data_IF_101976537778
#
_entry.id   IF_101976537778
#
_cell.length_a   1.000
_cell.length_b   1.000
_cell.length_c   1.000
_cell.angle_alpha   90.00
_cell.angle_beta   90.00
_cell.angle_gamma   90.00
#
_symmetry.space_group_name_H-M   'P 1'
#
loop_
_entity.id
_entity.type
_entity.pdbx_description
1 polymer ?
#
# COMPACT_ATOMS: atom_id res chain seq x y z
N UNK A 1 -75.90 -22.23 30.38
CA UNK A 1 -76.05 -21.08 29.15
C UNK A 1 -74.62 -21.42 28.65
N UNK A 2 -74.81 -22.30 27.73
CA UNK A 2 -73.82 -22.22 26.60
C UNK A 2 -73.07 -21.34 25.53
N UNK A 3 -72.18 -20.72 25.65
CA UNK A 3 -71.54 -19.78 24.43
C UNK A 3 -71.30 -20.33 23.53
N UNK A 4 -71.57 -20.50 22.62
CA UNK A 4 -71.30 -21.48 21.25
C UNK A 4 -69.97 -19.67 20.42
N UNK A 5 -69.15 -20.09 20.36
CA UNK A 5 -68.48 -19.28 19.91
C UNK A 5 -67.87 -19.67 18.29
N UNK A 6 -68.51 -19.13 17.42
CA UNK A 6 -67.61 -19.59 16.03
C UNK A 6 -66.71 -18.96 15.72
N UNK A 7 -65.64 -19.61 15.68
CA UNK A 7 -64.34 -19.12 15.32
C UNK A 7 -64.23 -19.29 14.26
N UNK A 8 -64.22 -18.68 12.76
CA UNK A 8 -63.92 -18.71 11.43
C UNK A 8 -62.63 -18.10 11.48
N UNK A 9 -61.60 -19.31 10.97
CA UNK A 9 -60.32 -19.28 10.03
C UNK A 9 -59.92 -18.75 8.74
N UNK A 10 -59.51 -17.41 8.73
CA UNK A 10 -59.38 -16.70 7.62
C UNK A 10 -58.07 -16.54 7.26
N UNK A 11 -56.73 -17.93 7.66
CA UNK A 11 -56.01 -17.57 7.30
C UNK A 11 -55.13 -18.20 6.34
N UNK A 12 -56.67 -18.53 5.28
CA UNK A 12 -56.27 -19.06 4.10
C UNK A 12 -57.15 -18.28 2.61
N UNK A 13 -56.69 -16.91 2.66
CA UNK A 13 -57.59 -16.08 1.59
C UNK A 13 -56.96 -16.36 -0.05
N UNK A 14 -57.99 -16.67 -0.65
CA UNK A 14 -57.62 -17.20 -2.31
C UNK A 14 -56.71 -16.09 -3.04
N UNK A 15 -55.68 -15.93 -3.33
CA UNK A 15 -55.23 -14.69 -3.64
C UNK A 15 -55.63 -14.78 -5.07
N UNK A 16 -56.02 -13.03 -5.40
CA UNK A 16 -56.77 -12.66 -6.42
C UNK A 16 -55.63 -12.82 -7.50
N UNK A 17 -56.06 -13.80 -8.83
CA UNK A 17 -54.80 -14.03 -9.83
C UNK A 17 -55.49 -12.99 -11.15
N UNK A 18 -56.04 -11.79 -11.10
CA UNK A 18 -57.05 -10.90 -12.10
C UNK A 18 -58.12 -11.93 -12.89
N UNK A 19 -58.62 -11.12 -13.33
CA UNK A 19 -60.18 -11.82 -13.98
C UNK A 19 -60.66 -10.60 -15.00
N UNK A 20 -61.75 -11.01 -15.34
CA UNK A 20 -63.18 -9.68 -16.07
C UNK A 20 -64.20 -9.36 -15.87
N UNK A 21 -64.51 -8.44 -15.92
CA UNK A 21 -65.91 -8.27 -15.73
C UNK A 21 -66.84 -7.78 -17.31
N UNK A 22 -67.83 -8.73 -16.73
CA UNK A 22 -68.62 -8.18 -18.09
C UNK A 22 -69.50 -6.94 -17.76
N UNK A 23 -69.67 -5.50 -18.83
CA UNK A 23 -70.28 -4.21 -18.45
C UNK A 23 -71.60 -4.25 -18.41
N UNK A 24 -72.23 -5.19 -18.91
CA UNK A 24 -73.95 -5.39 -18.89
C UNK A 24 -74.48 -5.50 -17.44
N UNK A 25 -73.81 -6.95 -17.43
CA UNK A 25 -74.22 -7.68 -15.96
C UNK A 25 -73.72 -7.50 -15.10
N UNK A 26 -72.57 -6.89 -14.91
CA UNK A 26 -71.41 -6.42 -13.53
C UNK A 26 -71.19 -7.57 -13.13
N UNK A 27 -71.03 -9.07 -13.73
CA UNK A 27 -70.54 -10.18 -13.13
C UNK A 27 -68.80 -10.03 -13.16
N UNK A 28 -68.26 -10.20 -11.92
CA UNK A 28 -66.40 -10.60 -12.26
C UNK A 28 -66.26 -11.78 -12.59
N UNK A 29 -65.37 -12.40 -13.68
CA UNK A 29 -65.26 -13.59 -13.89
C UNK A 29 -63.53 -13.37 -12.95
N UNK A 30 -63.08 -14.40 -12.45
CA UNK A 30 -61.47 -14.57 -12.19
C UNK A 30 -60.97 -15.52 -12.84
N UNK A 31 -59.66 -15.62 -12.95
CA UNK A 31 -58.78 -16.46 -13.80
C UNK A 31 -58.76 -17.59 -12.23
N UNK A 32 -58.82 -18.65 -13.18
CA UNK A 32 -58.94 -19.99 -11.81
C UNK A 32 -57.22 -20.39 -11.24
N UNK A 33 -57.24 -20.20 -10.22
CA UNK A 33 -56.40 -21.03 -9.27
C UNK A 33 -57.04 -21.89 -8.70
N UNK A 34 -57.18 -23.37 -9.39
CA UNK A 34 -57.53 -24.65 -8.77
C UNK A 34 -58.96 -24.55 -7.88
N UNK A 35 -59.75 -25.06 -8.33
CA UNK A 35 -61.41 -24.68 -7.96
C UNK A 35 -62.19 -25.41 -6.65
N UNK A 36 -60.71 -26.33 -6.03
CA UNK A 36 -61.14 -27.06 -4.98
C UNK A 36 -59.57 -26.81 -4.04
N UNK A 37 -59.89 -26.39 -2.93
CA UNK A 37 -59.72 -26.56 -1.21
C UNK A 37 -58.60 -28.15 -1.45
N UNK A 38 -57.56 -28.30 -0.88
CA UNK A 38 -56.87 -29.24 -0.89
C UNK A 38 -57.84 -30.27 0.03
N UNK A 39 -57.92 -31.62 -0.21
CA UNK A 39 -58.95 -32.57 0.36
C UNK A 39 -57.79 -33.11 1.49
N UNK A 40 -58.56 -32.38 2.79
CA UNK A 40 -57.48 -32.92 4.18
C UNK A 40 -58.05 -34.29 3.84
N UNK A 41 -56.43 -35.01 3.87
CA UNK A 41 -56.62 -36.96 3.88
C UNK A 41 -57.51 -37.27 5.01
N UNK A 42 -58.65 -37.60 5.32
CA UNK A 42 -59.11 -38.71 6.56
C UNK A 42 -58.79 -39.77 6.29
N UNK A 43 -57.80 -40.22 6.84
CA UNK A 43 -57.30 -41.98 6.49
C UNK A 43 -55.73 -41.83 7.96
N UNK A 44 -55.51 -42.69 8.57
CA UNK A 44 -54.70 -43.48 9.06
C UNK A 44 -53.18 -43.67 8.35
N UNK A 45 -52.14 -42.96 8.63
CA UNK A 45 -50.75 -43.17 8.02
C UNK A 45 -50.30 -44.64 7.85
N UNK A 46 -51.19 -45.46 8.26
CA UNK A 46 -50.38 -46.81 7.96
C UNK A 46 -50.94 -47.49 6.57
N UNK A 47 -51.81 -46.81 6.01
CA UNK A 47 -52.19 -47.33 4.28
C UNK A 47 -51.96 -46.49 3.36
N UNK A 48 -50.77 -46.27 3.37
CA UNK A 48 -50.02 -45.29 2.13
C UNK A 48 -49.17 -46.54 1.88
N UNK A 49 -49.48 -46.75 0.28
CA UNK A 49 -49.03 -47.53 -0.49
C UNK A 49 -47.82 -46.69 -1.23
N UNK A 50 -46.57 -47.00 -1.12
CA UNK A 50 -45.45 -46.18 -2.12
C UNK A 50 -45.85 -46.62 -3.35
N UNK A 51 -45.70 -46.13 -4.54
CA UNK A 51 -45.15 -46.61 -5.60
C UNK A 51 -43.85 -46.47 -5.72
N UNK A 52 -43.24 -47.55 -5.79
CA UNK A 52 -41.72 -47.39 -6.09
C UNK A 52 -41.74 -47.27 -7.52
N UNK A 53 -41.11 -46.16 -7.50
CA UNK A 53 -40.33 -46.28 -9.44
C UNK A 53 -39.26 -45.98 -9.67
N UNK A 54 -39.13 -47.10 -10.21
CA UNK A 54 -37.26 -47.49 -10.79
C UNK A 54 -37.09 -46.18 -11.82
N UNK A 55 -36.20 -45.64 -11.60
CA UNK A 55 -35.30 -44.75 -12.52
C UNK A 55 -34.52 -45.38 -13.20
N UNK A 56 -34.92 -45.88 -14.26
CA UNK A 56 -34.05 -46.31 -15.40
C UNK A 56 -33.46 -45.50 -16.21
N UNK A 57 -32.12 -45.18 -16.82
CA UNK A 57 -31.14 -44.63 -17.21
C UNK A 57 -32.02 -45.26 -18.99
N UNK A 58 -32.33 -44.19 -19.68
CA UNK A 58 -32.66 -45.37 -21.38
C UNK A 58 -31.50 -44.58 -22.01
N UNK A 59 -30.63 -45.27 -22.63
CA UNK A 59 -29.54 -44.69 -23.69
C UNK A 59 -30.37 -45.56 -24.99
N UNK A 60 -30.43 -44.58 -25.98
CA UNK A 60 -30.39 -44.78 -27.25
C UNK A 60 -29.54 -45.20 -28.06
N UNK A 61 -29.94 -46.42 -28.76
CA UNK A 61 -28.75 -47.06 -29.44
C UNK A 61 -29.11 -47.10 -30.99
N UNK A 62 -28.36 -46.82 -32.05
CA UNK A 62 -28.61 -46.82 -33.46
C UNK A 62 -27.84 -48.03 -34.07
N UNK A 63 -28.75 -49.15 -34.76
CA UNK A 63 -28.05 -49.53 -35.64
C UNK A 63 -27.83 -49.26 -36.89
N UNK A 64 -27.01 -49.62 -38.02
CA UNK A 64 -27.19 -49.43 -39.35
C UNK A 64 -27.43 -51.04 -39.88
N UNK A 65 -28.17 -50.97 -41.12
CA UNK A 65 -28.13 -52.23 -42.23
C UNK A 65 -27.16 -51.79 -43.65
N UNK A 66 -27.20 -52.80 -44.07
CA UNK A 66 -26.44 -52.91 -45.41
C UNK A 66 -27.01 -52.57 -46.37
N UNK A 67 -27.07 -51.45 -47.46
CA UNK A 67 -28.04 -51.00 -48.13
C UNK A 67 -26.84 -51.48 -49.50
N UNK A 68 -27.68 -52.42 -50.39
CA UNK A 68 -27.05 -52.68 -51.68
C UNK A 68 -27.13 -51.55 -52.67
N UNK A 69 -26.26 -51.08 -53.31
CA UNK A 69 -25.61 -49.97 -54.44
C UNK A 69 -25.25 -51.12 -55.90
N UNK A 70 -26.07 -50.73 -57.00
CA UNK A 70 -26.32 -51.21 -58.17
C UNK A 70 -25.58 -49.72 -59.03
N UNK A 71 -24.75 -50.36 -59.61
CA UNK A 71 -24.29 -49.90 -61.45
C UNK A 71 -23.92 -50.51 -62.11
N UNK A 72 -25.21 -50.03 -63.09
CA UNK A 72 -25.16 -50.45 -64.41
C UNK A 72 -24.06 -49.69 -65.76
N UNK A 73 -23.22 -50.29 -66.05
CA UNK A 73 -22.11 -49.93 -67.24
C UNK A 73 -22.66 -49.35 -68.71
N UNK A 74 -23.11 -48.97 -69.02
CA UNK A 74 -23.92 -48.15 -70.24
C UNK A 74 -22.79 -48.89 -71.37
N UNK A 75 -23.27 -49.59 -72.78
CA UNK A 75 -22.49 -50.45 -73.73
C UNK A 75 -23.14 -49.52 -74.55
N UNK A 76 -22.62 -49.53 -76.14
CA UNK A 76 -23.15 -49.25 -77.40
C UNK A 76 -24.71 -49.61 -77.62
N UNK A 77 -24.49 -50.92 -77.48
CA UNK A 77 -26.16 -51.51 -78.22
C UNK A 77 -27.02 -51.55 -76.90
N UNK A 78 -27.18 -50.99 -75.68
CA UNK A 78 -28.17 -50.75 -74.97
C UNK A 78 -27.98 -49.78 -73.81
N UNK A 79 -28.14 -48.59 -74.41
CA UNK A 79 -28.00 -47.36 -73.45
C UNK A 79 -29.52 -46.76 -73.28
N UNK A 80 -29.85 -46.88 -71.65
CA UNK A 80 -31.14 -46.33 -70.68
C UNK A 80 -30.51 -45.60 -70.28
N UNK A 81 -31.00 -44.36 -70.60
CA UNK A 81 -30.45 -42.67 -70.09
C UNK A 81 -31.38 -42.26 -68.68
N UNK A 82 -30.59 -42.40 -67.61
CA UNK A 82 -31.31 -42.09 -65.90
C UNK A 82 -31.22 -40.60 -66.33
N UNK A 83 -32.71 -40.31 -66.31
CA UNK A 83 -32.64 -39.08 -66.07
C UNK A 83 -32.55 -38.05 -64.88
N UNK A 84 -32.06 -38.84 -63.22
CA UNK A 84 -31.92 -38.63 -62.20
C UNK A 84 -30.21 -38.70 -61.64
N UNK A 85 -29.57 -38.84 -63.03
CA UNK A 85 -28.03 -39.19 -62.94
C UNK A 85 -27.51 -37.66 -62.85
N UNK A 86 -26.46 -37.03 -62.09
CA UNK A 86 -25.97 -36.01 -61.90
C UNK A 86 -24.90 -35.98 -61.77
N UNK A 87 -24.05 -35.12 -62.93
CA UNK A 87 -22.84 -35.02 -63.02
C UNK A 87 -22.24 -34.09 -62.25
N UNK A 88 -21.52 -34.63 -61.48
CA UNK A 88 -20.65 -33.79 -60.58
C UNK A 88 -19.48 -33.38 -60.72
N UNK A 89 -18.95 -32.30 -60.91
CA UNK A 89 -17.47 -31.51 -61.71
C UNK A 89 -16.65 -31.71 -60.09
N UNK A 90 -15.72 -32.24 -60.34
CA UNK A 90 -14.63 -32.02 -59.57
C UNK A 90 -13.71 -31.09 -59.05
N UNK A 91 -14.33 -30.04 -58.26
CA UNK A 91 -13.84 -28.70 -57.66
C UNK A 91 -12.83 -29.01 -56.97
N UNK A 92 -12.66 -30.09 -56.57
CA UNK A 92 -10.64 -29.94 -55.69
C UNK A 92 -10.36 -31.19 -56.37
N UNK A 93 -9.03 -31.61 -56.75
CA UNK A 93 -8.22 -32.31 -57.21
C UNK A 93 -7.88 -32.73 -55.41
N UNK A 94 -8.53 -34.13 -54.98
CA UNK A 94 -8.37 -34.75 -53.75
C UNK A 94 -7.57 -35.48 -54.65
N UNK A 95 -5.92 -34.96 -55.37
CA UNK A 95 -5.12 -35.89 -55.81
C UNK A 95 -4.26 -36.54 -55.19
N UNK A 96 -4.72 -38.11 -55.36
CA UNK A 96 -4.58 -39.41 -55.19
C UNK A 96 -3.23 -39.43 -55.20
N UNK A 97 -2.12 -38.99 -53.98
CA UNK A 97 -0.88 -38.99 -54.21
C UNK A 97 -0.64 -39.74 -52.44
N UNK A 98 -0.48 -41.30 -52.54
CA UNK A 98 -0.94 -41.39 -51.69
C UNK A 98 -0.01 -41.51 -50.68
N UNK A 99 1.07 -40.42 -49.68
CA UNK A 99 2.24 -40.30 -49.51
C UNK A 99 2.51 -39.39 -48.16
N UNK A 100 1.73 -37.99 -49.40
CA UNK A 100 2.20 -36.84 -48.69
C UNK A 100 0.99 -35.86 -48.24
N UNK A 101 -0.32 -36.18 -48.63
CA UNK A 101 -1.24 -35.65 -48.01
C UNK A 101 -2.23 -36.73 -47.29
N UNK A 102 -1.73 -37.36 -46.99
CA UNK A 102 -2.28 -38.56 -45.74
C UNK A 102 -1.54 -37.96 -44.69
N UNK A 103 -0.41 -37.67 -44.71
CA UNK A 103 0.46 -37.43 -43.81
C UNK A 103 0.40 -35.90 -43.19
N UNK A 104 -0.57 -34.61 -43.98
CA UNK A 104 -0.74 -33.60 -43.79
C UNK A 104 -2.50 -33.81 -42.98
N UNK A 105 -3.01 -34.61 -44.05
CA UNK A 105 -4.59 -34.78 -43.03
C UNK A 105 -4.68 -35.16 -41.30
N UNK A 106 -2.97 -36.46 -41.38
CA UNK A 106 -3.14 -37.39 -40.18
C UNK A 106 -2.56 -36.19 -39.12
N UNK A 107 -1.58 -34.92 -39.67
CA UNK A 107 -1.00 -34.25 -38.87
C UNK A 107 -2.22 -33.25 -38.47
N UNK A 108 -3.12 -32.73 -39.53
CA UNK A 108 -3.85 -31.82 -38.85
C UNK A 108 -4.87 -32.91 -37.89
N UNK A 109 -5.33 -33.47 -37.66
CA UNK A 109 -5.99 -34.33 -36.98
C UNK A 109 -5.00 -34.59 -35.38
N UNK A 110 -3.68 -34.97 -35.44
CA UNK A 110 -3.01 -34.92 -34.73
C UNK A 110 -3.06 -33.34 -33.38
N UNK A 111 -2.69 -32.38 -34.61
CA UNK A 111 -2.55 -30.65 -34.31
C UNK A 111 -4.00 -30.70 -33.39
N UNK A 112 -5.21 -30.80 -34.10
CA UNK A 112 -6.87 -30.98 -33.29
C UNK A 112 -7.10 -32.11 -31.96
N UNK A 113 -6.36 -33.31 -32.27
CA UNK A 113 -6.01 -33.09 -30.81
C UNK A 113 -5.55 -33.10 -29.92
N UNK A 114 -4.15 -32.48 -30.05
CA UNK A 114 -3.31 -32.05 -29.08
C UNK A 114 -4.19 -30.68 -28.58
N UNK A 115 -4.91 -29.70 -29.53
CA UNK A 115 -5.49 -28.43 -29.37
C UNK A 115 -6.50 -29.28 -28.22
N UNK A 116 -7.45 -30.17 -28.45
CA UNK A 116 -8.16 -30.27 -27.68
C UNK A 116 -8.10 -31.24 -25.72
N UNK A 117 -6.51 -31.89 -26.30
CA UNK A 117 -5.89 -32.54 -25.18
C UNK A 117 -5.27 -31.45 -24.15
N UNK A 118 -5.12 -30.56 -24.66
CA UNK A 118 -4.64 -29.29 -23.73
C UNK A 118 -5.62 -28.37 -23.36
N UNK A 119 -6.72 -28.26 -23.87
CA UNK A 119 -8.24 -27.53 -23.21
C UNK A 119 -8.14 -28.42 -22.37
N UNK A 120 -8.39 -29.88 -21.96
CA UNK A 120 -9.16 -30.83 -21.59
C UNK A 120 -8.36 -30.97 -19.99
N UNK A 121 -7.02 -31.02 -20.56
CA UNK A 121 -5.47 -30.93 -18.89
C UNK A 121 -6.39 -29.26 -18.66
N UNK A 122 -6.02 -28.75 -18.92
CA UNK A 122 -6.73 -27.41 -18.36
C UNK A 122 -7.79 -27.73 -17.73
N UNK A 123 -8.55 -27.58 -18.17
CA UNK A 123 -10.25 -27.60 -17.87
C UNK A 123 -10.24 -28.66 -16.51
N UNK A 124 -9.75 -29.94 -15.92
CA UNK A 124 -9.04 -31.09 -15.49
C UNK A 124 -8.67 -30.17 -13.97
N UNK A 125 -7.55 -29.65 -14.86
CA UNK A 125 -7.12 -28.63 -13.73
C UNK A 125 -7.59 -27.78 -12.58
N UNK A 126 -8.31 -27.11 -13.51
CA UNK A 126 -9.28 -25.97 -12.92
C UNK A 126 -10.60 -26.61 -11.78
N UNK A 127 -10.97 -27.93 -12.31
CA UNK A 127 -11.76 -28.72 -11.62
C UNK A 127 -11.22 -28.99 -10.65
N UNK A 128 -10.09 -29.61 -10.34
CA UNK A 128 -9.17 -29.99 -9.00
C UNK A 128 -9.25 -28.58 -8.27
N UNK A 129 -8.63 -27.73 -8.73
CA UNK A 129 -8.68 -26.14 -7.91
C UNK A 129 -9.44 -25.65 -7.53
N UNK A 130 -10.93 -26.05 -8.00
CA UNK A 130 -11.85 -25.29 -7.60
C UNK A 130 -12.29 -25.34 -6.41
N UNK A 131 -12.75 -26.33 -5.80
CA UNK A 131 -13.08 -26.85 -4.37
C UNK A 131 -11.76 -26.49 -3.64
N UNK A 132 -10.71 -26.14 -3.91
CA UNK A 132 -9.89 -25.74 -2.63
C UNK A 132 -9.69 -24.15 -2.60
N UNK A 133 -10.02 -23.57 -4.08
CA UNK A 133 -10.38 -22.25 -4.56
C UNK A 133 -11.56 -21.66 -3.68
N UNK A 134 -12.46 -22.77 -3.66
CA UNK A 134 -13.94 -21.88 -3.07
C UNK A 134 -13.73 -21.98 -1.53
N UNK A 135 -13.04 -22.88 -0.67
CA UNK A 135 -12.52 -23.46 0.55
C UNK A 135 -11.64 -21.69 1.04
N UNK A 136 -10.68 -21.57 0.15
CA UNK A 136 -9.95 -20.39 0.44
C UNK A 136 -10.94 -19.25 0.68
N UNK A 137 -11.37 -19.12 -0.54
CA UNK A 137 -12.58 -17.81 -0.68
C UNK A 137 -13.27 -18.28 0.48
N UNK A 138 -14.27 -18.69 0.92
CA UNK A 138 -15.17 -19.21 1.81
C UNK A 138 -14.37 -18.46 3.64
N UNK A 139 -13.06 -19.34 3.65
CA UNK A 139 -12.06 -18.90 4.68
C UNK A 139 -11.83 -17.48 4.69
N UNK A 140 -11.80 -17.00 3.64
CA UNK A 140 -11.20 -15.08 3.56
C UNK A 140 -12.47 -14.38 3.95
N UNK A 141 -13.56 -15.12 3.42
CA UNK A 141 -14.71 -13.94 3.66
C UNK A 141 -15.17 -14.25 5.17
N UNK A 142 -15.32 -15.67 6.04
CA UNK A 142 -15.86 -15.81 7.27
C UNK A 142 -14.78 -15.42 8.00
N UNK A 143 -13.67 -15.52 7.53
CA UNK A 143 -12.45 -14.32 8.92
C UNK A 143 -12.41 -13.07 8.44
N UNK A 144 -13.02 -12.52 7.30
CA UNK A 144 -12.64 -10.33 7.26
C UNK A 144 -14.33 -10.77 7.99
N UNK A 145 -14.96 -11.36 7.81
CA UNK A 145 -16.17 -10.93 8.56
C UNK A 145 -15.94 -11.01 10.40
N UNK A 146 -15.64 -12.11 10.78
CA UNK A 146 -15.47 -12.03 12.16
C UNK A 146 -14.34 -11.44 12.77
N UNK A 147 -13.70 -10.94 12.53
CA UNK A 147 -12.04 -9.87 12.74
C UNK A 147 -12.71 -8.30 12.17
N UNK A 148 -13.57 -8.22 10.95
CA UNK A 148 -13.46 -7.23 10.33
C UNK A 148 -14.93 -6.72 10.70
N UNK A 149 -14.97 -6.18 11.67
CA UNK A 149 -16.96 -5.51 12.10
C UNK A 149 -16.99 -4.07 11.29
N UNK A 150 -17.70 -4.00 10.75
CA UNK A 150 -18.09 -2.51 9.55
C UNK A 150 -17.83 -1.46 10.43
N UNK A 151 -17.97 -1.43 11.92
CA UNK A 151 -17.27 -0.39 13.04
C UNK A 151 -15.57 -0.32 12.80
N UNK A 152 -15.16 -1.33 13.01
CA UNK A 152 -13.47 -1.08 12.98
C UNK A 152 -13.07 -0.84 11.88
N UNK A 153 -13.81 -1.17 10.68
CA UNK A 153 -13.37 -0.71 8.82
C UNK A 153 -13.34 0.70 9.54
N UNK A 154 -14.65 1.43 9.27
CA UNK A 154 -14.89 2.51 9.41
C UNK A 154 -13.78 3.34 10.13
N UNK A 155 -13.66 2.94 11.48
CA UNK A 155 -12.97 3.77 12.22
C UNK A 155 -11.39 3.60 11.56
N UNK A 156 -10.85 2.20 11.13
CA UNK A 156 -9.65 2.18 10.78
C UNK A 156 -9.42 3.40 8.81
N UNK A 157 -10.64 3.65 8.52
CA UNK A 157 -10.43 4.17 6.91
C UNK A 157 -10.64 5.57 7.95
N UNK A 158 -10.97 6.01 9.07
CA UNK A 158 -11.05 7.30 9.53
C UNK A 158 -10.03 7.67 10.59
N UNK A 159 -9.06 6.56 10.64
CA UNK A 159 -7.97 6.76 11.56
C UNK A 159 -6.90 6.67 10.48
N UNK A 160 -6.89 6.37 9.40
CA UNK A 160 -6.05 6.63 8.01
C UNK A 160 -6.22 8.00 7.78
N UNK A 161 -7.63 8.32 7.30
CA UNK A 161 -7.57 9.82 7.08
C UNK A 161 -7.17 10.78 8.24
N UNK A 162 -7.40 10.60 9.09
CA UNK A 162 -7.18 12.10 10.39
C UNK A 162 -5.42 11.25 10.25
N UNK A 163 -4.61 10.20 10.35
CA UNK A 163 -3.29 9.94 9.75
C UNK A 163 -2.71 10.87 8.90
N UNK A 164 -3.13 11.10 7.33
CA UNK A 164 -3.19 11.38 6.26
C UNK A 164 -3.14 12.63 6.34
N UNK A 165 -4.70 13.34 6.99
CA UNK A 165 -4.57 14.57 7.44
C UNK A 165 -3.67 15.72 8.40
N UNK A 166 -2.93 14.91 9.22
CA UNK A 166 -1.55 15.25 10.24
C UNK A 166 -0.45 15.32 9.54
N UNK A 167 -0.41 14.32 8.27
CA UNK A 167 0.98 14.28 7.19
C UNK A 167 0.97 15.52 6.49
N UNK A 168 -0.91 15.71 5.98
CA UNK A 168 -1.45 16.74 5.29
C UNK A 168 -0.99 18.35 5.47
N UNK A 169 -1.61 18.20 7.15
CA UNK A 169 -1.82 19.39 7.73
C UNK A 169 -0.25 19.77 8.39
N UNK A 170 0.79 19.63 7.88
CA UNK A 170 2.05 20.40 8.44
C UNK A 170 2.33 20.15 9.80
N UNK A 171 2.42 19.39 10.78
CA UNK A 171 3.17 19.32 11.71
C UNK A 171 4.80 19.06 11.48
N UNK A 172 5.61 19.55 10.49
CA UNK A 172 6.48 19.19 10.11
C UNK A 172 7.50 19.35 11.20
N UNK A 173 7.49 18.87 12.70
CA UNK A 173 8.22 18.29 13.81
C UNK A 173 8.53 16.61 13.67
N UNK A 174 6.94 16.35 13.27
CA UNK A 174 6.77 14.77 13.57
C UNK A 174 6.67 14.01 11.54
N UNK A 175 7.54 14.76 10.57
CA UNK A 175 7.51 13.66 9.80
C UNK A 175 8.60 13.17 9.54
N UNK A 176 8.30 11.86 9.63
CA UNK A 176 9.61 10.51 9.42
C UNK A 176 9.81 10.62 8.16
N UNK A 177 11.11 10.10 7.69
CA UNK A 177 11.13 9.73 6.22
C UNK A 177 10.39 8.92 5.88
N UNK A 178 10.14 7.39 6.19
CA UNK A 178 8.54 7.14 5.62
C UNK A 178 7.58 7.89 5.38
N UNK A 179 7.47 8.75 5.58
CA UNK A 179 6.39 9.81 5.42
C UNK A 179 6.56 10.56 4.18
N UNK A 180 8.16 10.51 3.72
CA UNK A 180 8.28 11.15 2.56
C UNK A 180 8.33 10.25 1.71
N UNK A 181 8.60 8.95 1.74
CA UNK A 181 8.45 7.76 0.91
C UNK A 181 7.17 7.33 0.28
N UNK A 182 6.16 7.55 1.41
CA UNK A 182 4.68 7.39 0.91
C UNK A 182 3.95 8.18 0.11
N UNK A 183 4.38 9.85 0.56
CA UNK A 183 4.05 11.12 -0.86
C UNK A 183 4.54 10.81 -1.93
N UNK A 184 5.70 10.49 -1.89
CA UNK A 184 6.15 10.05 -3.64
C UNK A 184 5.55 8.70 -4.26
N UNK A 185 5.39 7.86 -3.40
CA UNK A 185 4.26 6.57 -4.04
C UNK A 185 3.05 6.61 -3.81
N UNK A 186 2.22 7.97 -3.61
CA UNK A 186 1.24 8.46 -3.87
C UNK A 186 1.51 9.86 -5.24
N UNK A 187 2.33 10.02 -5.12
CA UNK A 187 2.91 10.68 -6.26
C UNK A 187 3.04 10.19 -7.43
N UNK A 188 3.86 8.68 -7.56
CA UNK A 188 4.17 8.05 -8.47
C UNK A 188 2.48 7.19 -9.48
N UNK A 189 1.67 6.65 -8.53
CA UNK A 189 0.32 6.42 -8.26
C UNK A 189 -0.26 6.96 -9.48
N UNK A 190 -0.59 8.29 -8.21
CA UNK A 190 -1.25 9.51 -9.41
C UNK A 190 -0.59 9.21 -10.69
N UNK A 191 0.13 9.67 -11.02
CA UNK A 191 1.89 9.67 -12.24
C UNK A 191 1.16 8.82 -13.22
N UNK A 192 0.91 7.84 -12.86
CA UNK A 192 0.54 6.40 -13.44
C UNK A 192 -1.01 6.40 -13.72
N UNK A 193 -2.08 6.86 -13.11
CA UNK A 193 -3.29 6.57 -13.31
C UNK A 193 -3.22 7.82 -14.64
N UNK A 194 -3.09 8.87 -14.19
CA UNK A 194 -2.81 9.96 -14.99
C UNK A 194 -2.55 10.35 -16.39
N UNK A 195 -1.13 9.20 -16.76
CA UNK A 195 -0.69 8.80 -18.02
C UNK A 195 -1.45 8.17 -18.54
N UNK A 196 -2.04 7.01 -17.96
CA UNK A 196 -3.14 6.05 -18.52
C UNK A 196 -4.23 6.48 -19.02
N UNK A 197 -4.63 7.32 -18.07
CA UNK A 197 -5.77 8.47 -18.55
C UNK A 197 -5.66 9.32 -19.61
N UNK A 198 -4.34 10.07 -19.90
CA UNK A 198 -4.43 10.80 -21.27
C UNK A 198 -3.76 9.86 -21.87
N UNK A 199 -3.29 8.53 -22.21
CA UNK A 199 -3.16 7.49 -22.93
C UNK A 199 -4.61 7.08 -23.80
N UNK A 200 -5.39 7.15 -22.84
CA UNK A 200 -6.88 6.61 -23.48
C UNK A 200 -7.54 7.60 -23.95
N UNK A 201 -7.83 8.93 -23.33
CA UNK A 201 -9.03 10.23 -23.63
C UNK A 201 -8.23 10.62 -24.93
N UNK A 202 -6.62 11.21 -24.75
CA UNK A 202 -6.40 11.82 -26.23
C UNK A 202 -5.53 11.49 -27.19
N UNK A 203 -5.50 11.88 -27.97
CA UNK A 203 -5.05 11.47 -29.67
C UNK A 203 -3.69 12.09 -29.52
N UNK A 204 -3.28 11.78 -30.88
CA UNK A 204 -1.31 11.71 -31.01
C UNK A 204 -0.97 12.99 -30.72
N UNK A 205 -1.46 14.11 -30.78
CA UNK A 205 -0.62 15.30 -30.72
C UNK A 205 -1.30 16.10 -29.35
N UNK A 206 -2.69 16.08 -28.79
CA UNK A 206 -3.60 16.06 -27.58
C UNK A 206 -2.72 15.71 -26.27
N UNK A 207 -1.88 14.25 -26.90
CA UNK A 207 -1.38 13.55 -25.59
C UNK A 207 -0.24 14.13 -25.35
N UNK A 208 0.67 14.38 -26.16
CA UNK A 208 1.97 15.22 -25.66
C UNK A 208 1.55 16.44 -24.60
N UNK A 209 0.29 17.34 -25.16
CA UNK A 209 0.52 18.37 -24.25
C UNK A 209 -0.33 17.70 -22.92
N UNK A 210 -1.60 16.92 -23.04
CA UNK A 210 -2.01 16.71 -21.50
C UNK A 210 -0.67 15.66 -20.37
N UNK A 211 0.29 15.28 -21.47
CA UNK A 211 1.76 14.47 -20.61
C UNK A 211 2.54 16.06 -20.38
N UNK A 212 2.69 16.93 -20.81
CA UNK A 212 3.25 18.23 -20.34
C UNK A 212 3.02 18.58 -19.09
N UNK A 213 1.67 19.05 -19.55
CA UNK A 213 0.81 19.18 -18.09
C UNK A 213 1.02 17.94 -16.59
N UNK A 214 0.71 17.36 -16.89
CA UNK A 214 0.77 15.79 -15.77
C UNK A 214 2.35 16.54 -15.27
N UNK A 215 3.02 16.48 -16.12
CA UNK A 215 4.47 16.55 -16.44
C UNK A 215 4.93 18.07 -15.09
N UNK A 216 4.76 18.84 -15.94
CA UNK A 216 4.62 19.97 -15.05
C UNK A 216 4.08 20.31 -13.20
N UNK A 217 2.84 19.25 -13.70
CA UNK A 217 2.06 19.38 -11.84
C UNK A 217 2.97 17.91 -11.39
N UNK A 218 3.17 17.46 -11.72
CA UNK A 218 4.48 16.31 -11.22
C UNK A 218 5.40 17.11 -10.68
N UNK A 219 6.37 18.28 -11.54
CA UNK A 219 7.37 19.28 -10.85
C UNK A 219 6.95 20.13 -9.85
N UNK A 220 5.60 20.78 -10.26
CA UNK A 220 5.48 20.94 -8.71
C UNK A 220 4.66 20.66 -7.69
N UNK A 221 4.66 19.59 -7.45
CA UNK A 221 4.07 18.53 -6.41
C UNK A 221 5.53 17.99 -5.39
N UNK A 222 6.43 17.60 -6.53
CA UNK A 222 8.38 17.29 -6.45
C UNK A 222 8.39 18.61 -5.31
N UNK A 223 8.25 19.25 -5.75
CA UNK A 223 9.11 20.61 -5.03
C UNK A 223 8.05 21.22 -4.09
N UNK A 224 7.22 20.99 -3.94
CA UNK A 224 6.21 20.93 -2.47
C UNK A 224 6.72 20.36 -1.50
N UNK A 225 7.11 19.00 -1.93
CA UNK A 225 7.60 17.87 -1.31
C UNK A 225 9.00 17.73 -0.38
N UNK A 226 9.71 18.27 -1.05
CA UNK A 226 11.04 19.31 -1.16
C UNK A 226 10.96 20.24 0.03
N UNK A 227 10.41 21.25 -0.26
CA UNK A 227 10.50 22.45 0.63
C UNK A 227 9.93 21.67 1.98
N UNK A 228 8.63 20.93 2.39
CA UNK A 228 8.31 20.39 2.84
C UNK A 228 9.73 19.46 4.01
N UNK A 229 10.30 18.83 3.11
CA UNK A 229 11.26 18.02 3.84
C UNK A 229 12.83 18.99 4.27
N UNK A 230 13.22 19.86 3.32
CA UNK A 230 13.95 21.07 3.70
C UNK A 230 13.52 21.66 5.26
N UNK A 231 12.21 22.04 5.57
CA UNK A 231 11.70 22.74 6.72
C UNK A 231 11.52 21.80 8.01
N UNK A 232 11.28 20.22 7.74
CA UNK A 232 11.35 19.53 8.54
C UNK A 232 12.97 18.90 8.82
N UNK A 233 13.75 18.95 7.69
CA UNK A 233 15.20 18.70 7.95
C UNK A 233 15.89 20.10 9.10
N UNK A 234 15.40 21.09 9.02
CA UNK A 234 15.68 22.36 9.40
C UNK A 234 15.39 22.27 11.19
N UNK A 235 13.93 21.99 11.74
CA UNK A 235 13.46 21.59 13.08
C UNK A 235 13.73 20.10 13.55
N UNK A 236 13.67 19.22 12.52
CA UNK A 236 14.70 18.02 13.55
C UNK A 236 16.22 18.59 13.50
N UNK A 237 16.97 19.12 12.94
CA UNK A 237 18.30 19.46 12.97
C UNK A 237 17.93 20.08 14.45
N UNK A 238 17.16 21.59 14.77
CA UNK A 238 17.15 22.00 16.29
C UNK A 238 16.75 21.16 16.94
N UNK A 239 15.78 20.36 17.00
CA UNK A 239 14.97 19.67 17.83
C UNK A 239 16.58 18.64 18.61
N UNK A 240 17.27 17.91 17.29
CA UNK A 240 18.55 17.21 17.72
C UNK A 240 19.53 17.77 18.42
N UNK A 241 19.40 19.28 18.22
CA UNK A 241 20.20 20.00 19.44
C UNK A 241 19.62 20.16 20.41
N UNK A 242 18.58 20.57 21.03
CA UNK A 242 17.86 20.58 21.83
C UNK A 242 17.80 18.94 22.63
N UNK A 243 17.96 17.96 22.11
CA UNK A 243 17.55 16.51 22.60
C UNK A 243 19.25 16.41 23.07
N UNK A 244 20.24 16.95 22.25
CA UNK A 244 22.23 17.12 22.99
C UNK A 244 22.35 17.68 24.13
N UNK A 245 21.39 19.16 24.35
CA UNK A 245 21.55 19.64 25.50
C UNK A 245 20.80 19.17 26.79
N UNK A 246 19.65 18.59 26.14
CA UNK A 246 19.00 17.68 27.62
C UNK A 246 19.71 16.58 27.41
N UNK A 247 20.27 15.65 27.34
CA UNK A 247 21.03 14.74 27.25
C UNK A 247 22.61 15.11 28.21
N UNK A 248 23.01 16.14 27.92
CA UNK A 248 24.18 16.90 28.82
C UNK A 248 23.30 17.32 30.02
N UNK A 249 22.46 18.18 30.32
CA UNK A 249 21.70 18.13 31.17
C UNK A 249 20.72 17.25 32.16
N UNK A 250 20.97 16.09 31.30
CA UNK A 250 20.47 14.63 32.63
C UNK A 250 21.73 14.47 33.89
N UNK A 251 20.97 14.10 35.02
CA UNK A 251 21.78 13.58 36.08
C UNK A 251 22.22 12.47 35.81
N UNK A 252 22.75 11.25 36.19
CA UNK A 252 23.53 10.08 36.01
C UNK A 252 22.97 9.71 37.04
N UNK A 253 21.98 8.37 36.76
CA UNK A 253 20.83 8.00 38.09
C UNK A 253 21.64 6.36 38.12
N UNK A 254 21.56 5.86 39.17
CA UNK A 254 22.00 4.26 39.25
C UNK A 254 21.43 3.67 40.42
N UNK A 255 20.99 2.36 40.62
CA UNK A 255 20.47 1.34 41.64
C UNK A 255 21.59 1.31 42.53
N UNK A 256 21.17 1.63 43.16
CA UNK A 256 21.99 1.22 44.83
C UNK A 256 21.94 -0.40 44.60
N UNK A 257 22.71 -1.25 45.61
CA UNK A 257 22.64 -2.64 46.15
C UNK A 257 20.85 -3.12 46.70
N UNK A 258 20.83 -1.70 47.20
CA UNK A 258 19.70 -1.45 48.28
C UNK A 258 18.73 -1.47 47.73
N UNK A 259 18.65 -1.71 45.64
CA UNK A 259 17.53 -0.79 44.84
C UNK A 259 16.59 0.23 44.90
N UNK A 260 17.71 1.09 45.43
CA UNK A 260 17.84 2.88 45.89
C UNK A 260 17.69 3.38 44.21
N UNK A 261 17.44 4.16 43.53
CA UNK A 261 18.12 5.30 42.71
C UNK A 261 18.39 6.66 43.67
N UNK A 262 19.96 6.01 42.79
CA UNK A 262 21.10 7.75 43.40
C UNK A 262 20.43 8.19 42.08
N UNK A 263 20.61 9.79 42.49
CA UNK A 263 20.39 10.49 41.32
C UNK A 263 21.64 11.43 41.86
N UNK A 264 22.78 11.70 41.04
CA UNK A 264 24.04 12.40 41.59
C UNK A 264 23.66 13.73 40.56
N UNK A 265 23.84 14.61 41.17
CA UNK A 265 24.25 16.20 40.51
C UNK A 265 25.39 17.13 40.61
N UNK A 266 25.74 16.54 39.57
CA UNK A 266 27.65 17.97 39.19
C UNK A 266 27.65 19.50 38.78
N UNK A 267 28.53 19.81 39.26
CA UNK A 267 28.67 21.51 39.12
C UNK A 267 28.18 21.13 37.15
N UNK A 268 28.67 19.79 36.30
CA UNK A 268 29.14 19.75 35.07
C UNK A 268 27.25 19.50 34.53
N UNK A 269 26.73 18.90 35.32
CA UNK A 269 25.24 19.15 35.06
C UNK A 269 24.38 20.48 35.32
N UNK A 270 24.74 20.86 36.25
CA UNK A 270 24.17 22.68 36.30
C UNK A 270 24.75 23.34 35.39
N UNK A 271 25.84 23.05 35.00
CA UNK A 271 25.68 24.19 33.59
C UNK A 271 25.55 23.77 32.23
N UNK A 272 25.04 22.51 32.23
CA UNK A 272 24.76 22.06 31.36
C UNK A 272 23.04 22.18 31.22
N UNK A 273 22.41 22.56 32.26
CA UNK A 273 21.18 23.08 32.19
C UNK A 273 20.80 24.05 32.01
N UNK A 274 21.91 25.48 32.30
CA UNK A 274 22.41 26.61 32.46
C UNK A 274 22.11 26.48 30.93
N UNK A 275 23.03 26.38 30.10
CA UNK A 275 23.54 25.99 28.57
C UNK A 275 21.89 26.01 27.83
N UNK A 276 21.63 24.63 28.47
CA UNK A 276 20.01 24.09 27.55
C UNK A 276 19.22 25.37 27.90
N UNK A 277 19.26 26.14 29.01
CA UNK A 277 18.23 27.19 29.19
C UNK A 277 18.65 28.62 28.20
N UNK A 278 19.96 29.24 27.96
CA UNK A 278 20.16 29.83 27.06
C UNK A 278 19.87 29.72 25.55
N UNK A 279 19.71 28.63 25.64
CA UNK A 279 20.02 28.15 23.93
C UNK A 279 18.06 28.01 23.84
N UNK A 280 17.17 27.64 24.59
CA UNK A 280 16.29 28.01 24.57
C UNK A 280 15.74 28.96 24.04
N UNK A 281 16.49 30.05 24.86
CA UNK A 281 16.04 31.43 24.82
C UNK A 281 16.77 32.12 23.53
N UNK A 282 17.77 31.80 22.74
CA UNK A 282 18.14 31.49 22.01
C UNK A 282 17.51 31.30 20.67
N UNK A 283 16.50 30.12 21.13
CA UNK A 283 15.65 30.05 20.03
C UNK A 283 14.27 30.20 19.40
N UNK A 284 13.91 31.23 20.66
CA UNK A 284 12.95 31.91 20.87
C UNK A 284 12.96 33.26 20.47
N UNK A 285 11.99 33.61 19.34
CA UNK A 285 11.59 34.34 18.84
C UNK A 285 10.80 35.42 19.65
N UNK A 286 9.90 34.99 20.54
CA UNK A 286 9.42 36.13 21.21
C UNK A 286 9.99 37.13 22.03
N UNK A 287 11.57 37.41 22.03
CA UNK A 287 12.00 38.18 23.63
C UNK A 287 11.75 39.55 22.54
N UNK A 288 11.88 40.72 23.44
CA UNK A 288 11.72 41.90 23.90
C UNK A 288 13.44 42.22 23.04
N UNK A 289 13.20 43.44 22.38
CA UNK A 289 15.01 44.38 22.24
C UNK A 289 16.06 44.20 23.47
N UNK A 290 15.23 44.41 24.47
CA UNK A 290 16.00 44.61 26.07
C UNK A 290 15.94 43.04 26.60
N UNK A 291 15.13 42.55 26.46
CA UNK A 291 15.60 41.45 27.04
C UNK A 291 16.54 39.88 26.21
N UNK A 292 16.68 40.65 24.58
CA UNK A 292 17.67 39.95 23.85
C UNK A 292 18.19 40.63 23.95
N UNK A 293 19.27 41.98 24.32
CA UNK A 293 20.39 42.25 24.86
C UNK A 293 20.87 41.79 26.14
N UNK A 294 19.60 41.72 27.27
CA UNK A 294 20.39 41.07 28.81
C UNK A 294 20.94 39.25 27.99
N UNK A 295 20.27 39.13 27.18
CA UNK A 295 20.64 37.66 27.01
C UNK A 295 21.85 37.54 26.42
N UNK A 296 22.25 38.23 25.69
CA UNK A 296 23.57 38.56 24.42
C UNK A 296 24.82 39.01 25.86
N UNK A 297 24.53 39.77 26.44
CA UNK A 297 25.49 40.27 27.51
C UNK A 297 25.76 38.83 28.47
N UNK A 298 24.54 38.23 28.84
CA UNK A 298 25.14 36.99 29.69
C UNK A 298 25.93 36.17 29.07
N UNK A 299 25.58 35.53 28.09
CA UNK A 299 26.59 34.77 26.89
C UNK A 299 27.92 35.37 27.12
N UNK A 300 28.08 36.57 26.48
CA UNK A 300 29.07 37.14 26.48
C UNK A 300 29.85 36.86 27.75
N UNK A 301 29.19 37.44 29.19
CA UNK A 301 30.11 37.44 30.06
C UNK A 301 30.52 35.77 30.78
N UNK A 302 29.10 35.17 30.33
CA UNK A 302 30.11 32.95 30.28
C UNK A 302 31.36 33.47 29.64
N UNK A 303 31.18 33.94 28.20
CA UNK A 303 32.44 33.62 27.36
C UNK A 303 33.27 33.99 27.82
N UNK A 304 33.65 34.93 28.88
CA UNK A 304 34.95 35.47 29.22
C UNK A 304 35.77 34.88 29.94
N UNK A 305 35.37 33.66 30.22
CA UNK A 305 36.46 32.53 31.04
C UNK A 305 37.43 31.58 30.14
N UNK A 306 36.99 31.95 28.90
CA UNK A 306 36.91 30.99 27.99
C UNK A 306 37.94 31.90 26.44
N UNK A 307 39.18 30.89 26.70
CA UNK A 307 39.91 31.25 25.28
C UNK A 307 40.32 30.85 24.14
N UNK A 308 38.91 29.57 23.83
CA UNK A 308 38.74 28.78 22.51
C UNK A 308 38.28 29.54 21.56
N UNK A 309 39.06 29.24 20.25
CA UNK A 309 38.33 29.69 18.73
C UNK A 309 36.77 29.89 18.65
N UNK A 310 36.39 29.03 19.30
CA UNK A 310 34.68 28.97 18.86
C UNK A 310 34.27 30.08 19.80
N UNK A 311 34.78 30.41 21.19
CA UNK A 311 33.95 31.57 22.04
C UNK A 311 34.42 32.92 21.78
N UNK A 312 35.71 32.89 20.79
CA UNK A 312 36.18 33.77 19.88
C UNK A 312 34.98 34.42 19.05
N UNK A 313 34.16 33.53 17.89
CA UNK A 313 33.72 33.12 17.12
C UNK A 313 32.11 33.56 17.80
N UNK A 314 32.09 33.24 18.80
CA UNK A 314 30.83 33.50 19.52
C UNK A 314 30.42 34.95 19.63
N UNK A 315 31.70 35.19 20.53
CA UNK A 315 31.60 36.89 20.87
C UNK A 315 31.48 37.85 19.94
N UNK A 316 32.38 37.58 18.56
CA UNK A 316 32.39 38.40 17.04
C UNK A 316 30.44 38.46 16.79
N UNK A 317 30.04 37.24 16.82
CA UNK A 317 28.54 37.05 16.41
C UNK A 317 27.81 37.91 17.58
N UNK A 318 28.20 37.84 19.03
CA UNK A 318 26.87 38.57 19.76
C UNK A 318 27.30 40.18 19.88
N UNK A 319 28.68 40.71 19.53
CA UNK A 319 28.93 42.17 19.23
C UNK A 319 28.23 42.42 17.68
N UNK A 320 27.88 41.54 16.90
CA UNK A 320 27.44 42.23 15.48
C UNK A 320 26.11 42.36 15.72
N UNK A 321 25.69 41.62 16.04
CA UNK A 321 23.72 41.61 17.02
C UNK A 321 23.55 42.40 17.69
N UNK A 322 24.32 42.58 18.78
CA UNK A 322 24.34 43.77 19.75
C UNK A 322 24.34 45.32 18.66
N UNK A 323 25.32 45.36 18.15
CA UNK A 323 25.21 46.41 17.22
C UNK A 323 24.02 47.16 16.68
N UNK A 324 23.61 45.57 15.57
CA UNK A 324 22.10 46.10 14.85
C UNK A 324 21.05 46.21 15.68
N UNK A 325 21.04 45.86 17.38
CA UNK A 325 20.04 45.91 18.33
C UNK A 325 20.08 47.32 18.56
N UNK A 326 21.31 48.21 19.09
CA UNK A 326 21.45 49.62 19.12
C UNK A 326 21.05 50.33 18.01
N UNK A 327 21.13 49.76 16.88
CA UNK A 327 20.26 50.79 15.39
C UNK A 327 18.98 50.38 15.50
N UNK A 328 18.56 49.56 16.19
CA UNK A 328 16.91 49.30 15.80
C UNK A 328 16.69 48.57 14.32
N UNK A 329 17.45 47.82 14.12
CA UNK A 329 17.00 47.08 13.25
C UNK A 329 16.38 46.21 13.10
N UNK A 330 15.50 45.58 12.21
CA UNK A 330 14.15 44.62 12.38
C UNK A 330 14.99 43.60 12.05
N UNK A 331 14.04 42.72 12.75
CA UNK A 331 13.99 40.90 13.08
C UNK A 331 14.82 40.40 12.06
N UNK A 332 13.93 40.38 11.04
CA UNK A 332 13.46 39.78 9.44
C UNK A 332 14.93 39.86 9.07
N UNK A 333 15.81 41.06 9.11
CA UNK A 333 17.27 41.12 8.56
C UNK A 333 18.19 40.61 9.13
N UNK A 334 17.85 40.08 10.35
CA UNK A 334 18.81 39.24 11.49
C UNK A 334 18.71 37.88 11.72
N UNK A 335 17.99 36.95 10.86
CA UNK A 335 17.93 35.98 10.86
C UNK A 335 18.56 35.15 10.36
N UNK A 336 19.51 35.34 9.49
CA UNK A 336 20.84 34.76 9.31
C UNK A 336 21.60 34.84 10.58
N UNK A 337 22.26 35.75 11.28
CA UNK A 337 22.90 36.43 12.09
C UNK A 337 22.81 35.62 13.53
N UNK A 338 21.44 35.62 13.59
CA UNK A 338 20.53 35.08 14.65
C UNK A 338 20.89 33.23 14.43
N UNK A 339 20.35 32.51 13.94
CA UNK A 339 20.96 31.08 13.07
C UNK A 339 22.28 30.48 13.23
N UNK A 340 23.51 31.54 12.14
CA UNK A 340 24.72 31.75 12.70
C UNK A 340 25.35 31.98 14.23
N UNK A 341 24.35 32.87 14.95
CA UNK A 341 24.98 32.45 16.70
C UNK A 341 24.24 31.48 17.20
N UNK A 342 22.63 30.61 16.86
CA UNK A 342 22.42 29.36 17.10
C UNK A 342 23.47 28.69 16.75
N UNK A 343 24.09 28.25 15.86
CA UNK A 343 24.87 27.45 15.31
C UNK A 343 26.42 26.98 16.11
N UNK A 344 26.50 28.66 16.41
CA UNK A 344 27.78 29.23 16.71
C UNK A 344 28.29 28.81 18.34
N UNK A 345 27.07 28.59 19.17
CA UNK A 345 26.80 28.59 20.83
C UNK A 345 26.25 26.57 20.77
N UNK A 346 26.18 26.21 19.89
CA UNK A 346 26.09 24.64 20.08
C UNK A 346 27.49 24.43 19.66
N UNK A 347 28.24 24.49 18.30
CA UNK A 347 29.44 24.30 18.39
C UNK A 347 30.56 24.64 19.85
N UNK A 348 30.52 25.47 20.43
CA UNK A 348 31.06 26.25 21.69
C UNK A 348 30.78 24.81 22.39
N UNK A 349 29.38 24.52 22.94
CA UNK A 349 28.85 24.03 23.55
C UNK A 349 29.57 21.67 23.27
N UNK A 350 29.34 21.63 22.41
CA UNK A 350 30.31 20.69 21.83
C UNK A 350 32.06 20.23 21.71
N UNK A 351 32.56 21.74 21.56
CA UNK A 351 33.51 21.95 21.84
C UNK A 351 34.73 21.60 23.00
N UNK A 352 33.74 22.44 24.21
CA UNK A 352 33.89 22.87 25.42
C UNK A 352 33.12 21.53 26.45
N UNK A 353 31.54 20.95 25.87
CA UNK A 353 31.71 19.55 26.56
C UNK A 353 31.95 18.68 26.60
N UNK A 354 32.98 17.88 27.23
CA UNK A 354 32.89 16.94 28.32
C UNK A 354 33.66 15.66 26.85
N UNK A 355 34.38 15.75 26.25
CA UNK A 355 35.34 15.20 24.86
C UNK A 355 35.24 13.73 26.03
N UNK A 356 34.79 12.98 27.22
CA UNK A 356 35.57 12.08 28.16
C UNK A 356 34.17 11.28 28.64
N UNK A 357 33.17 11.44 28.48
CA UNK A 357 31.85 10.85 28.85
C UNK A 357 30.88 10.49 28.11
N UNK A 358 31.14 10.72 26.95
CA UNK A 358 29.88 10.16 25.72
C UNK A 358 31.08 8.88 25.09
N UNK A 359 31.28 7.90 25.72
CA UNK A 359 31.53 6.89 24.74
C UNK A 359 30.71 5.98 24.34
N UNK A 360 29.21 6.50 24.42
CA UNK A 360 27.96 5.95 24.51
C UNK A 360 27.79 5.71 22.87
N UNK A 361 28.45 5.92 22.14
CA UNK A 361 28.20 5.66 20.45
C UNK A 361 29.72 5.09 20.13
N UNK A 362 30.06 3.83 20.02
CA UNK A 362 31.15 3.09 19.67
C UNK A 362 30.91 3.46 18.29
N UNK A 363 31.50 4.88 17.59
CA UNK A 363 32.79 5.16 16.93
C UNK A 363 34.08 4.03 17.02
N UNK A 364 33.49 2.97 16.47
CA UNK A 364 34.89 2.38 16.35
C UNK A 364 35.63 2.80 15.37
N UNK A 365 37.16 3.44 15.89
CA UNK A 365 37.82 3.36 14.84
C UNK A 365 38.00 3.47 13.26
N UNK A 366 37.45 2.48 12.86
CA UNK A 366 36.46 1.95 11.26
C UNK A 366 35.91 2.94 10.79
N UNK A 367 34.71 3.97 11.57
CA UNK A 367 33.97 4.53 11.31
C UNK A 367 34.62 6.22 10.75
N UNK A 368 35.68 6.41 11.63
CA UNK A 368 36.38 7.53 11.44
C UNK A 368 37.27 7.48 10.30
N UNK A 369 37.68 5.95 10.15
CA UNK A 369 38.26 5.92 8.36
C UNK A 369 37.46 6.03 7.24
N UNK A 370 36.30 5.37 7.59
CA UNK A 370 35.21 5.00 6.62
C UNK A 370 34.62 7.09 6.38
N UNK A 371 34.73 7.58 6.88
CA UNK A 371 34.24 8.91 6.93
C UNK A 371 35.19 9.72 5.45
N UNK A 372 36.22 9.74 5.88
CA UNK A 372 36.91 10.10 4.86
C UNK A 372 36.95 9.96 3.78
N UNK A 373 36.74 8.50 3.05
CA UNK A 373 36.72 8.07 2.35
C UNK A 373 35.52 8.63 1.45
N UNK A 374 35.42 9.32 0.23
CA UNK A 374 34.30 9.92 -0.54
C UNK A 374 34.23 9.07 -1.62
N UNK A 375 33.11 8.87 -2.18
CA UNK A 375 33.18 8.49 -3.58
C UNK A 375 32.07 9.46 -4.59
N UNK A 376 32.50 9.83 -5.53
CA UNK A 376 31.26 10.40 -6.90
C UNK A 376 30.04 9.86 -6.93
N UNK A 377 28.65 10.01 -6.86
CA UNK A 377 27.61 9.78 -7.38
C UNK A 377 27.26 9.64 -8.60
N UNK A 378 27.41 8.99 -9.72
CA UNK A 378 27.05 9.42 -11.27
C UNK A 378 25.91 10.01 -11.56
N UNK A 379 24.82 9.62 -10.38
CA UNK A 379 23.71 10.73 -11.18
C UNK A 379 23.70 11.91 -10.41
N UNK A 380 23.83 12.18 -9.12
CA UNK A 380 24.10 13.68 -8.15
C UNK A 380 25.27 14.14 -8.44
N UNK A 381 26.14 13.55 -9.20
CA UNK A 381 27.43 14.38 -9.31
C UNK A 381 28.20 15.01 -8.20
N UNK A 382 27.85 14.60 -6.69
CA UNK A 382 28.51 14.88 -5.12
C UNK A 382 29.18 13.56 -4.89
N UNK A 383 30.09 14.34 -4.23
CA UNK A 383 30.75 13.56 -3.21
C UNK A 383 30.12 13.13 -2.22
N UNK A 384 30.16 11.68 -2.10
CA UNK A 384 29.39 11.55 -0.47
C UNK A 384 30.34 10.02 0.15
N UNK A 385 30.59 10.25 1.51
CA UNK A 385 31.04 9.50 2.25
C UNK A 385 30.46 7.77 1.61
N UNK A 386 31.03 6.89 1.90
CA UNK A 386 31.10 5.46 1.39
C UNK A 386 29.92 4.64 1.90
N UNK A 387 29.63 5.70 3.35
CA UNK A 387 28.14 4.60 4.10
C UNK A 387 26.76 5.29 3.28
N UNK A 388 26.70 6.67 2.39
CA UNK A 388 25.36 6.50 1.63
C UNK A 388 25.51 5.99 0.10
N UNK A 389 26.41 5.06 0.02
CA UNK A 389 26.31 3.73 -0.74
C UNK A 389 25.83 3.07 -0.75
N UNK A 390 24.71 1.70 -1.48
CA UNK A 390 24.52 0.86 -0.93
C UNK A 390 25.94 0.25 -0.80
N UNK A 391 25.68 -1.09 0.26
CA UNK A 391 26.37 -2.09 0.26
C UNK A 391 26.23 -3.25 -0.72
N UNK A 392 27.48 -3.42 -1.44
CA UNK A 392 27.66 -4.17 -2.09
C UNK A 392 29.20 -5.38 -1.95
N UNK A 393 28.89 -5.78 -1.92
CA UNK A 393 30.06 -6.98 -1.68
C UNK A 393 31.31 -6.55 -2.46
N UNK A 394 31.33 -5.89 -3.83
CA UNK A 394 32.34 -5.53 -4.88
C UNK A 394 32.09 -4.20 -5.13
N UNK A 395 31.97 -3.59 -4.14
CA UNK A 395 31.75 -2.08 -4.06
C UNK A 395 31.66 -1.38 -5.12
N UNK A 396 30.99 -1.90 -6.44
CA UNK A 396 30.82 -1.72 -7.68
C UNK A 396 29.62 -0.09 -8.60
N UNK A 397 28.71 -0.02 -7.16
CA UNK A 397 27.77 0.65 -7.20
C UNK A 397 28.22 2.17 -6.86
N UNK A 398 27.91 2.92 -8.28
CA UNK A 398 28.50 4.26 -8.03
C UNK A 398 27.45 5.10 -7.90
N UNK A 399 26.14 4.53 -7.14
CA UNK A 399 24.59 5.40 -7.23
C UNK A 399 24.70 5.78 -5.96
N UNK A 400 24.44 6.74 -5.38
CA UNK A 400 23.73 6.77 -3.78
C UNK A 400 22.50 6.63 -3.43
N UNK A 401 22.55 6.11 -2.49
CA UNK A 401 21.22 5.52 -1.81
C UNK A 401 19.97 6.76 -1.92
N UNK A 402 20.33 7.97 -2.08
CA UNK A 402 19.01 8.91 -2.36
C UNK A 402 19.01 8.75 -4.09
N UNK A 403 20.03 9.03 -4.89
CA UNK A 403 19.45 8.42 -6.42
C UNK A 403 18.94 7.38 -6.45
N UNK A 404 19.20 6.03 -5.75
CA UNK A 404 18.40 4.94 -6.30
C UNK A 404 17.17 4.95 -5.65
N UNK A 405 16.85 5.70 -4.47
CA UNK A 405 15.30 5.98 -3.85
C UNK A 405 14.78 6.72 -5.21
N UNK A 406 15.23 7.75 -5.74
CA UNK A 406 14.87 8.46 -6.61
C UNK A 406 14.66 7.79 -8.16
N UNK A 407 14.99 6.94 -8.43
CA UNK A 407 15.15 5.27 -9.51
C UNK A 407 13.56 5.09 -9.84
N UNK A 408 13.01 5.78 -10.45
CA UNK A 408 11.91 4.99 -11.20
C UNK A 408 12.11 3.58 -11.48
N UNK A 409 11.83 2.82 -10.61
CA UNK A 409 11.51 1.06 -10.86
C UNK A 409 10.53 1.00 -11.78
N UNK A 410 10.17 -0.04 -13.02
CA UNK A 410 9.33 -0.18 -13.49
C UNK A 410 8.22 -1.35 -13.00
N UNK A 411 8.62 -1.47 -11.21
CA UNK A 411 7.31 -1.89 -10.17
C UNK A 411 7.42 -1.03 -9.40
N UNK A 412 5.84 -0.53 -8.99
CA UNK A 412 5.31 0.40 -8.14
C UNK A 412 6.76 -0.29 -6.50
N UNK A 413 6.94 0.58 -5.86
CA UNK A 413 7.66 0.98 -4.77
C UNK A 413 6.73 -0.07 -4.03
N UNK A 414 7.33 -0.87 -3.28
CA UNK A 414 5.98 -1.63 -2.11
C UNK A 414 5.84 -0.92 -1.09
N UNK A 415 4.70 -0.31 -0.51
CA UNK A 415 4.25 0.78 0.56
C UNK A 415 4.52 -0.43 1.98
N UNK A 416 5.73 0.23 2.54
CA UNK A 416 6.02 -0.59 3.70
C UNK A 416 5.11 -0.56 4.76
N UNK A 417 4.31 1.18 4.38
CA UNK A 417 3.40 1.33 5.88
C UNK A 417 2.41 0.41 6.66
N UNK A 418 1.63 -0.35 5.64
CA UNK A 418 0.81 -1.61 5.95
C UNK A 418 1.67 -2.60 6.70
N UNK A 419 2.58 -2.95 6.02
CA UNK A 419 3.59 -3.76 6.92
C UNK A 419 3.81 -3.50 8.55
N UNK A 420 4.60 -2.16 8.24
CA UNK A 420 4.97 -2.06 9.64
C UNK A 420 4.17 -1.55 10.53
N UNK A 421 2.74 -1.10 10.45
CA UNK A 421 1.65 -0.81 11.44
C UNK A 421 1.24 -2.91 11.52
N UNK A 422 1.40 -3.29 11.03
CA UNK A 422 0.81 -4.68 11.03
C UNK A 422 2.17 -5.60 11.74
N UNK A 423 3.54 -5.40 11.89
CA UNK A 423 4.67 -5.62 12.45
C UNK A 423 4.76 -4.90 14.00
N UNK A 424 3.98 -3.92 14.13
CA UNK A 424 3.71 -3.01 15.04
C UNK A 424 3.07 -3.55 15.97
N UNK A 425 1.68 -4.05 15.42
CA UNK A 425 0.74 -4.73 16.27
C UNK A 425 1.41 -5.89 16.53
N UNK A 426 1.63 -7.12 15.97
CA UNK A 426 2.16 -8.04 16.08
C UNK A 426 3.05 -8.19 17.48
N UNK A 427 4.11 -6.61 17.11
CA UNK A 427 5.14 -6.69 18.52
C UNK A 427 4.31 -6.32 19.91
N UNK A 428 3.02 -5.51 19.76
CA UNK A 428 2.24 -4.88 20.70
C UNK A 428 1.57 -6.41 21.44
N UNK A 429 0.81 -7.33 20.50
CA UNK A 429 0.17 -8.54 21.14
C UNK A 429 1.03 -9.62 21.59
N UNK A 430 2.19 -9.69 21.31
CA UNK A 430 3.32 -10.73 21.63
C UNK A 430 4.08 -10.12 23.49
N UNK A 431 3.88 -8.38 23.14
CA UNK A 431 4.39 -8.43 24.52
C UNK A 431 3.18 -8.28 25.66
N UNK A 432 2.16 -8.46 25.38
CA UNK A 432 1.12 -8.81 25.89
C UNK A 432 0.75 -9.97 26.36
N UNK A 433 1.52 -10.87 25.19
CA UNK A 433 1.84 -12.62 25.73
C UNK A 433 3.03 -12.70 26.37
N UNK A 434 3.79 -12.01 26.64
CA UNK A 434 5.31 -11.98 27.06
C UNK A 434 6.34 -13.33 26.37
N UNK A 435 5.92 -12.91 24.85
CA UNK A 435 6.55 -13.56 23.81
C UNK A 435 7.45 -12.60 23.44
N UNK A 436 8.97 -12.43 24.33
CA UNK A 436 9.57 -11.53 24.16
C UNK A 436 10.99 -11.87 23.11
N UNK A 437 11.02 -13.44 23.19
CA UNK A 437 11.48 -14.51 21.74
C UNK A 437 11.22 -14.62 20.70
N UNK A 438 10.31 -14.08 20.67
CA UNK A 438 9.57 -14.10 18.90
C UNK A 438 10.76 -13.40 18.01
N UNK A 439 10.78 -14.04 16.60
CA UNK A 439 11.43 -13.34 15.53
C UNK A 439 10.96 -12.11 15.66
N UNK A 440 9.54 -12.07 15.62
CA UNK A 440 9.19 -9.97 15.53
C UNK A 440 9.80 -8.74 16.55
N UNK A 441 10.01 -9.70 17.54
CA UNK A 441 10.68 -8.70 18.68
C UNK A 441 12.22 -8.63 18.30
N UNK A 442 12.83 -9.74 18.04
CA UNK A 442 14.08 -9.38 17.78
C UNK A 442 14.90 -8.90 16.94
N UNK A 443 14.34 -8.60 15.71
CA UNK A 443 14.64 -8.43 14.61
C UNK A 443 14.52 -6.21 14.39
N UNK A 444 15.35 -5.38 15.07
CA UNK A 444 15.46 -4.54 14.94
C UNK A 444 15.75 -4.30 13.44
N UNK A 445 14.25 -3.34 12.69
CA UNK A 445 15.18 -2.54 11.31
C UNK A 445 15.84 -1.47 11.72
N UNK A 446 17.22 -1.89 11.46
CA UNK A 446 18.50 -0.76 11.04
C UNK A 446 17.92 0.08 9.86
#
# INVERSE_FOLDING_TARGET
MVIVIEIEDQSTKKAFLGGWRNILTRTEYHNACTQTLPNYVKGSWDRRSSKSTQTISINHKSTNVSHDKYIQVSVDISRVPCVTDRIIIATRKRNVVPSKEEKIYLRNLNESAIKIQRFYRAYRARIKAQPLLNVRRLERTSFHEKFECPVTLKKKKENAKKEFKIILNGTSGLMRQADFEMLRNLLERWWRCEMERANRVYFRSSRLAAHNLILQKEVELLRGIDCIRSQVRKENEELGDLRYLENLARAPSWKSDSGKTVIMETLRVQRAREYKKMYEQLCSDNLSRVERAELLLRLKRLLKSHSCRPAEELVYLIDQEMDLLVRHIDSKWTDQLRNRLKFAFILFVRSFGFSQDVTDNKRTSRDVVLERKTKLCTRCQRFLPYQKFPVDEHQRISICDVCQRLRRTIEPFPLYEPYERMLRAIRRSEAKAKAYTSVAFLRNCN
#
